data_IF_218725025933
#
_entry.id   IF_218725025933
#
_cell.length_a   1.000
_cell.length_b   1.000
_cell.length_c   1.000
_cell.angle_alpha   90.00
_cell.angle_beta   90.00
_cell.angle_gamma   90.00
#
_symmetry.space_group_name_H-M   'P 1'
#
loop_
_entity.id
_entity.type
_entity.pdbx_description
1 polymer ?
#
# COMPACT_ATOMS: atom_id res chain seq x y z
N UNK A 1 -14.25 15.79 -18.33
CA UNK A 1 -12.70 15.37 -17.48
C UNK A 1 -12.61 15.89 -16.27
N UNK A 2 -12.22 15.51 -15.65
CA UNK A 2 -11.49 15.97 -13.94
C UNK A 2 -10.57 15.97 -13.99
N UNK A 3 -9.79 17.64 -14.22
CA UNK A 3 -8.01 17.78 -14.16
C UNK A 3 -8.07 17.95 -12.94
N UNK A 4 -7.86 16.53 -12.03
CA UNK A 4 -7.33 16.89 -10.83
C UNK A 4 -5.49 16.46 -11.09
N UNK A 5 -4.86 17.39 -10.46
CA UNK A 5 -3.42 17.47 -10.21
C UNK A 5 -2.97 17.40 -11.12
N UNK A 6 -3.04 18.12 -12.58
CA UNK A 6 -2.29 18.23 -13.44
C UNK A 6 -0.76 18.16 -13.89
N UNK A 7 -0.35 18.76 -12.88
CA UNK A 7 0.72 19.17 -12.32
C UNK A 7 1.73 18.15 -11.36
N UNK A 8 1.00 17.00 -11.02
CA UNK A 8 1.20 16.14 -10.26
C UNK A 8 1.57 14.98 -10.50
N UNK A 9 0.59 14.96 -11.78
CA UNK A 9 0.73 13.52 -12.54
C UNK A 9 1.79 12.33 -13.16
N UNK A 10 2.94 13.40 -13.44
CA UNK A 10 4.50 12.93 -13.89
C UNK A 10 4.97 12.59 -12.87
N UNK A 11 4.65 12.48 -11.32
CA UNK A 11 5.80 12.47 -9.79
C UNK A 11 4.40 11.38 -9.32
N UNK A 12 2.92 10.62 -10.23
CA UNK A 12 2.06 9.99 -9.17
C UNK A 12 2.50 8.76 -9.80
N UNK A 13 2.99 7.74 -8.68
CA UNK A 13 3.03 6.23 -9.41
C UNK A 13 1.77 5.63 -8.98
N UNK A 14 1.41 4.35 -9.57
CA UNK A 14 0.40 3.66 -8.76
C UNK A 14 0.59 2.11 -8.42
N UNK A 15 0.00 1.78 -7.48
CA UNK A 15 0.20 0.29 -6.94
C UNK A 15 -1.42 0.32 -6.65
N UNK A 16 -1.28 -1.37 -6.42
CA UNK A 16 -2.60 -1.90 -6.61
C UNK A 16 -2.41 -2.44 -4.86
N UNK A 17 -3.63 -2.56 -4.35
CA UNK A 17 -3.17 -3.28 -2.48
C UNK A 17 -2.71 -4.20 -3.13
N UNK A 18 -1.84 -5.37 -2.05
CA UNK A 18 -1.41 -6.62 -1.98
C UNK A 18 -2.46 -7.64 -2.23
N UNK A 19 -3.76 -7.80 -1.66
CA UNK A 19 -4.67 -8.90 -1.89
C UNK A 19 -5.22 -8.80 -2.96
N UNK A 20 -5.31 -7.32 -3.98
CA UNK A 20 -5.99 -7.44 -5.30
C UNK A 20 -4.49 -7.65 -6.28
N UNK A 21 -3.80 -7.53 -5.94
CA UNK A 21 -2.99 -7.74 -6.91
C UNK A 21 -2.42 -9.40 -7.24
N UNK A 22 -3.10 -10.54 -6.58
CA UNK A 22 -2.88 -11.97 -6.66
C UNK A 22 -4.02 -12.21 -7.26
N UNK A 23 -5.13 -11.26 -7.63
CA UNK A 23 -6.49 -11.65 -8.21
C UNK A 23 -6.00 -10.86 -9.53
N UNK A 24 -4.70 -10.54 -10.02
CA UNK A 24 -4.98 -9.82 -11.23
C UNK A 24 -3.84 -10.83 -12.02
N UNK A 25 -3.63 -10.63 -13.40
CA UNK A 25 -2.26 -11.31 -14.35
C UNK A 25 -1.23 -10.98 -13.37
N UNK A 26 0.06 -11.97 -13.96
CA UNK A 26 1.23 -11.81 -13.47
C UNK A 26 2.27 -10.11 -13.85
N UNK A 27 2.05 -9.88 -15.13
CA UNK A 27 2.57 -8.58 -15.23
C UNK A 27 1.63 -7.15 -14.69
N UNK A 28 0.42 -7.73 -13.83
CA UNK A 28 0.49 -6.62 -13.02
C UNK A 28 0.76 -6.86 -11.73
N UNK A 29 1.16 -7.97 -11.03
CA UNK A 29 1.94 -8.31 -9.94
C UNK A 29 3.47 -7.75 -9.95
N UNK A 30 4.06 -7.79 -11.08
CA UNK A 30 5.17 -6.91 -11.56
C UNK A 30 5.11 -6.01 -11.31
N UNK A 31 4.03 -4.98 -11.87
CA UNK A 31 4.29 -3.95 -12.58
C UNK A 31 3.20 -3.26 -11.02
N UNK A 32 2.16 -3.22 -10.53
CA UNK A 32 2.08 -2.76 -9.40
C UNK A 32 1.76 -3.02 -7.85
N UNK A 33 2.64 -4.16 -7.56
CA UNK A 33 2.72 -4.45 -6.46
C UNK A 33 3.32 -3.66 -5.67
N UNK A 34 3.07 -3.65 -4.37
CA UNK A 34 3.53 -2.31 -3.45
C UNK A 34 5.03 -3.06 -3.16
N UNK A 35 5.14 -3.99 -2.39
CA UNK A 35 6.61 -5.13 -2.96
C UNK A 35 7.46 -4.88 -3.43
N UNK A 36 7.40 -4.95 -4.44
CA UNK A 36 7.94 -4.91 -5.88
C UNK A 36 8.16 -3.67 -6.58
N UNK A 37 7.88 -2.95 -5.37
CA UNK A 37 7.87 -1.17 -6.68
C UNK A 37 8.18 -0.76 -5.13
N UNK A 38 9.80 -0.17 -5.15
CA UNK A 38 10.69 0.60 -4.01
C UNK A 38 10.31 1.81 -3.16
N UNK A 39 9.29 2.14 -3.63
CA UNK A 39 8.59 3.95 -3.70
C UNK A 39 7.36 3.73 -2.68
N UNK A 40 6.73 2.30 -2.82
CA UNK A 40 5.62 2.13 -1.89
C UNK A 40 6.01 1.27 -0.39
N UNK A 41 7.37 0.75 -0.67
CA UNK A 41 7.49 -0.03 0.75
C UNK A 41 7.19 -1.13 0.96
N UNK A 42 6.98 -1.63 2.56
CA UNK A 42 5.93 -2.31 2.75
C UNK A 42 4.71 -2.01 2.72
N UNK A 43 3.75 -0.97 2.67
CA UNK A 43 2.41 -1.11 2.98
C UNK A 43 1.83 -1.90 2.30
N UNK A 44 0.45 -2.48 2.77
CA UNK A 44 -0.22 -3.40 2.01
C UNK A 44 -1.40 -2.36 1.28
N UNK A 45 -1.33 -1.43 1.32
CA UNK A 45 -2.31 -0.95 0.69
C UNK A 45 -3.56 -0.35 0.82
N UNK A 46 -4.05 -1.06 2.33
CA UNK A 46 -5.48 -0.89 3.03
C UNK A 46 -5.67 0.17 3.74
N UNK A 47 -5.02 1.46 3.64
CA UNK A 47 -5.36 2.51 4.63
C UNK A 47 -6.79 3.46 4.11
N UNK A 48 -7.15 3.23 2.84
CA UNK A 48 -8.56 3.83 2.88
C UNK A 48 -9.49 2.44 2.88
N UNK A 49 -9.51 1.39 3.31
CA UNK A 49 -10.44 0.09 3.93
C UNK A 49 -10.30 0.10 5.28
N UNK A 50 -9.39 0.79 5.77
CA UNK A 50 -9.00 0.57 7.22
C UNK A 50 -10.24 2.23 7.75
N UNK A 51 -9.95 3.32 7.12
CA UNK A 51 -10.47 4.09 7.05
C UNK A 51 -12.36 4.19 6.72
N UNK A 52 -12.47 3.59 5.61
CA UNK A 52 -13.61 3.35 5.53
C UNK A 52 -14.49 2.14 6.69
N UNK A 53 -13.36 1.67 7.06
CA UNK A 53 -14.26 0.42 8.41
C UNK A 53 -14.68 1.51 9.79
N UNK A 54 -13.76 2.50 9.81
CA UNK A 54 -13.69 3.31 11.05
C UNK A 54 -15.04 3.82 11.12
N UNK A 55 -15.33 4.54 9.57
CA UNK A 55 -16.63 5.40 8.81
C UNK A 55 -18.05 4.78 9.43
N UNK A 56 -17.74 3.25 8.57
CA UNK A 56 -18.96 2.22 8.41
C UNK A 56 -20.14 2.62 9.46
N UNK A 57 -19.59 2.99 10.83
CA UNK A 57 -20.57 2.94 12.57
C UNK A 57 -21.20 3.85 12.13
N UNK A 58 -20.63 5.14 11.36
CA UNK A 58 -21.83 6.50 11.00
C UNK A 58 -22.79 6.32 10.24
N UNK A 59 -22.50 5.62 8.57
CA UNK A 59 -23.42 4.83 7.45
C UNK A 59 -24.61 5.11 7.87
N UNK A 60 -25.79 4.22 8.83
CA UNK A 60 -26.64 3.69 8.97
C UNK A 60 -27.46 5.68 9.55
N UNK A 61 -26.18 5.89 10.54
CA UNK A 61 -26.75 7.68 10.67
C UNK A 61 -27.30 8.36 9.69
N UNK A 62 -26.32 8.35 8.91
CA UNK A 62 -26.07 9.69 7.42
C UNK A 62 -27.34 8.62 6.95
N UNK A 63 -27.81 7.95 6.57
CA UNK A 63 -29.16 7.73 5.89
C UNK A 63 -30.42 8.92 5.33
N UNK A 64 -30.49 9.13 6.40
CA UNK A 64 -32.17 9.79 7.08
C UNK A 64 -31.72 11.57 7.01
N UNK A 65 -30.49 12.13 7.67
CA UNK A 65 -30.20 13.49 7.51
C UNK A 65 -29.90 14.36 6.91
N UNK A 66 -30.28 15.41 6.46
CA UNK A 66 -29.85 16.18 5.17
C UNK A 66 -28.07 16.61 5.08
N UNK A 67 -27.60 17.04 3.89
CA UNK A 67 -26.67 17.26 3.42
C UNK A 67 -25.41 17.98 4.69
N UNK A 68 -25.76 19.08 5.05
CA UNK A 68 -25.26 19.38 6.32
C UNK A 68 -24.68 18.31 7.58
N UNK A 69 -26.39 18.19 7.91
CA UNK A 69 -25.72 17.12 9.18
C UNK A 69 -24.77 15.87 8.98
N UNK A 70 -24.95 15.09 7.65
CA UNK A 70 -24.30 14.40 7.34
C UNK A 70 -22.11 14.58 7.49
N UNK A 71 -22.31 15.86 6.47
CA UNK A 71 -20.86 16.37 6.88
C UNK A 71 -20.65 16.68 8.43
N UNK A 72 -21.28 17.08 8.68
CA UNK A 72 -21.31 17.24 10.08
C UNK A 72 -20.92 16.20 10.90
N UNK A 73 -21.62 14.83 10.89
CA UNK A 73 -21.60 13.89 11.36
C UNK A 73 -20.34 13.07 11.09
N UNK A 74 -19.58 13.21 10.04
CA UNK A 74 -18.50 12.50 9.19
C UNK A 74 -17.10 13.36 9.48
N UNK A 75 -17.25 14.27 9.95
CA UNK A 75 -16.34 15.30 9.69
C UNK A 75 -16.15 15.07 11.29
N UNK A 76 -16.73 15.27 12.25
CA UNK A 76 -17.03 15.15 14.00
C UNK A 76 -16.16 13.40 14.33
N UNK A 77 -16.58 12.43 13.28
CA UNK A 77 -16.46 11.18 13.21
C UNK A 77 -14.69 11.04 12.79
N UNK A 78 -14.26 11.91 12.18
CA UNK A 78 -12.81 11.88 11.24
C UNK A 78 -11.88 12.26 12.29
N UNK A 79 -12.20 13.52 12.81
CA UNK A 79 -11.52 14.72 13.98
C UNK A 79 -10.83 13.16 15.24
N UNK A 80 -12.36 12.47 15.59
CA UNK A 80 -12.32 11.78 16.64
C UNK A 80 -10.79 10.57 16.10
N UNK A 81 -11.43 10.29 15.17
CA UNK A 81 -10.29 8.84 14.40
C UNK A 81 -8.99 9.14 14.36
N UNK A 82 -8.76 10.63 14.05
CA UNK A 82 -7.65 11.34 13.87
C UNK A 82 -6.73 11.69 15.10
N UNK A 83 -7.70 11.81 16.43
CA UNK A 83 -7.27 11.91 17.81
C UNK A 83 -6.57 10.79 18.20
N UNK A 84 -7.76 9.83 17.69
CA UNK A 84 -7.15 8.44 18.31
C UNK A 84 -5.67 7.78 17.85
N UNK A 85 -5.81 7.80 16.51
CA UNK A 85 -4.55 7.65 15.42
C UNK A 85 -3.27 8.22 15.93
N UNK A 86 -3.39 9.70 16.12
CA UNK A 86 -2.54 10.35 16.50
C UNK A 86 -2.01 10.41 17.96
N UNK A 87 -2.91 9.66 19.18
CA UNK A 87 -2.33 8.84 19.99
C UNK A 87 -1.52 7.69 20.24
N UNK A 88 -1.82 7.17 19.21
CA UNK A 88 -1.54 5.71 18.88
C UNK A 88 0.12 6.09 18.27
N UNK A 89 0.23 7.05 17.16
CA UNK A 89 0.97 7.02 16.28
C UNK A 89 2.67 6.61 16.51
N UNK A 90 3.16 7.01 17.93
CA UNK A 90 4.59 6.62 18.04
C UNK A 90 4.45 5.02 18.43
N UNK A 91 3.67 4.18 19.01
CA UNK A 91 3.63 2.96 19.10
C UNK A 91 3.45 2.46 18.01
N UNK A 92 2.28 2.48 17.00
CA UNK A 92 2.49 2.21 15.51
C UNK A 92 3.92 2.57 15.21
N UNK A 93 4.45 3.70 14.90
CA UNK A 93 5.80 3.92 14.13
C UNK A 93 6.65 2.40 14.66
N UNK A 94 6.38 3.00 16.01
CA UNK A 94 7.68 1.68 16.44
C UNK A 94 7.67 0.14 16.52
N UNK A 95 6.17 -0.31 16.45
CA UNK A 95 5.75 -1.44 15.85
C UNK A 95 6.29 -1.61 14.44
N UNK A 96 5.76 -0.69 13.28
CA UNK A 96 6.46 -1.00 12.23
C UNK A 96 7.53 -0.81 11.80
N UNK A 97 8.27 0.04 12.90
CA UNK A 97 10.09 -0.41 12.98
C UNK A 97 10.08 -1.42 13.13
N UNK A 98 9.91 -2.39 14.16
CA UNK A 98 10.23 -3.31 15.04
C UNK A 98 10.24 -4.47 14.06
N UNK A 99 8.44 -4.72 12.63
CA UNK A 99 8.60 -6.01 12.35
C UNK A 99 9.34 -5.32 10.90
N UNK A 100 9.81 -3.97 10.33
CA UNK A 100 10.63 -4.46 9.51
C UNK A 100 11.78 -4.81 9.55
N UNK A 101 12.25 -4.55 11.04
CA UNK A 101 13.66 -5.11 11.41
C UNK A 101 13.70 -6.72 11.06
N UNK A 102 12.69 -7.35 11.89
CA UNK A 102 12.58 -8.74 12.23
C UNK A 102 12.58 -9.55 10.95
N UNK A 103 11.66 -8.79 9.80
CA UNK A 103 11.45 -9.09 7.78
C UNK A 103 13.20 -8.80 7.44
N UNK A 104 14.08 -8.01 7.92
CA UNK A 104 15.05 -7.48 7.14
C UNK A 104 15.79 -8.88 7.60
N UNK A 105 15.59 -8.84 8.73
CA UNK A 105 16.47 -10.17 9.11
C UNK A 105 16.04 -11.23 8.85
N UNK A 106 14.89 -11.99 8.89
CA UNK A 106 14.81 -12.70 8.16
C UNK A 106 14.81 -13.12 6.73
N UNK A 107 14.86 -11.99 6.09
CA UNK A 107 15.21 -12.16 4.59
C UNK A 107 16.56 -12.24 4.16
N UNK A 108 17.85 -11.61 5.33
CA UNK A 108 19.50 -11.43 4.93
C UNK A 108 19.72 -13.01 5.45
N UNK A 109 19.17 -13.39 6.46
CA UNK A 109 19.05 -14.87 6.96
C UNK A 109 18.52 -15.91 5.54
N UNK A 110 17.87 -16.32 4.99
CA UNK A 110 16.98 -16.48 3.83
C UNK A 110 18.24 -16.48 2.77
N UNK A 111 18.93 -15.23 2.13
CA UNK A 111 20.00 -15.12 1.30
C UNK A 111 21.33 -15.35 1.72
N UNK A 112 21.83 -15.53 2.64
CA UNK A 112 22.80 -15.90 3.25
C UNK A 112 22.77 -17.98 3.22
N UNK A 113 21.55 -18.57 3.86
CA UNK A 113 21.60 -19.63 3.53
C UNK A 113 21.29 -20.03 1.62
N UNK A 114 21.22 -19.21 1.01
CA UNK A 114 21.25 -19.71 -0.47
C UNK A 114 22.87 -19.77 -0.59
N UNK A 115 23.57 -18.75 -0.05
CA UNK A 115 25.66 -19.53 -0.19
C UNK A 115 25.59 -18.77 -1.59
N UNK A 116 24.82 -17.59 -2.64
CA UNK A 116 24.96 -17.14 -3.74
C UNK A 116 25.02 -15.37 -3.39
N UNK A 117 25.75 -15.08 -4.23
CA UNK A 117 26.42 -13.76 -3.83
C UNK A 117 25.29 -12.84 -4.51
N UNK A 118 25.07 -11.67 -3.67
CA UNK A 118 23.70 -10.74 -3.45
C UNK A 118 23.51 -10.21 -5.45
N UNK A 119 24.93 -9.49 -5.60
CA UNK A 119 24.94 -9.23 -7.29
C UNK A 119 24.26 -10.13 -8.25
N UNK A 120 24.55 -11.79 -8.05
CA UNK A 120 24.22 -12.52 -8.65
C UNK A 120 22.66 -12.55 -8.74
N UNK A 121 21.65 -12.78 -7.91
CA UNK A 121 20.54 -12.12 -7.23
C UNK A 121 19.87 -11.60 -7.83
N UNK A 122 20.20 -10.14 -7.64
CA UNK A 122 20.22 -8.95 -8.17
C UNK A 122 20.03 -8.93 -9.87
N UNK A 123 21.68 -9.09 -10.84
CA UNK A 123 21.06 -9.99 -12.39
C UNK A 123 19.92 -10.26 -12.61
N UNK A 124 19.91 -11.86 -11.86
CA UNK A 124 19.23 -12.74 -12.21
C UNK A 124 17.64 -12.54 -12.17
N UNK A 125 17.60 -11.25 -11.13
CA UNK A 125 16.06 -10.45 -11.13
C UNK A 125 15.81 -9.73 -12.20
N UNK A 126 16.60 -8.69 -12.52
CA UNK A 126 16.71 -7.77 -13.88
C UNK A 126 16.59 -8.44 -15.09
N UNK A 127 16.92 -9.67 -15.43
CA UNK A 127 16.76 -10.54 -16.63
C UNK A 127 15.22 -11.01 -16.74
N UNK A 128 15.10 -11.76 -15.22
CA UNK A 128 13.30 -11.90 -14.83
C UNK A 128 12.69 -11.06 -15.41
N UNK A 129 12.70 -10.28 -14.90
CA UNK A 129 11.61 -8.63 -15.16
C UNK A 129 11.72 -8.53 -16.51
N UNK A 130 12.79 -8.61 -16.96
CA UNK A 130 12.87 -7.70 -18.34
C UNK A 130 11.90 -8.87 -19.58
N UNK A 131 12.38 -9.91 -19.33
CA UNK A 131 11.91 -11.05 -20.32
C UNK A 131 10.14 -11.11 -19.78
N UNK A 132 9.74 -10.88 -18.47
CA UNK A 132 8.26 -10.82 -18.02
C UNK A 132 7.59 -10.09 -17.96
N UNK A 133 8.43 -8.63 -18.04
CA UNK A 133 7.84 -7.44 -19.02
C UNK A 133 7.52 -6.87 -20.23
N UNK A 134 8.59 -8.01 -21.11
CA UNK A 134 8.43 -7.55 -22.87
C UNK A 134 6.92 -8.26 -22.70
N UNK A 135 6.20 -7.45 -23.59
CA UNK A 135 4.78 -7.78 -24.36
C UNK A 135 4.88 -9.41 -24.57
N UNK A 136 4.16 -10.20 -24.98
CA UNK A 136 3.55 -11.39 -25.17
C UNK A 136 4.11 -11.35 -26.44
N UNK A 137 4.54 -12.52 -27.30
CA UNK A 137 4.32 -12.57 -28.80
C UNK A 137 2.99 -12.58 -29.16
N UNK A 138 2.51 -11.59 -30.06
CA UNK A 138 1.23 -11.77 -30.78
C UNK A 138 0.62 -13.26 -31.44
#
# INVERSE_FOLDING_TARGET
QWQLLPHCLLHLKFAMPVFHSYGHQWLCQLSYHPYKNPEFGRTDGEGCEREWNLLNSVIPMCRIPGFYCRLFVINTKQVYINGQNLRKLASCQKRCFDDVVAKLDEAEGALDRLGIPIDEIQTAWAEQLSTQQAEPPR
#
